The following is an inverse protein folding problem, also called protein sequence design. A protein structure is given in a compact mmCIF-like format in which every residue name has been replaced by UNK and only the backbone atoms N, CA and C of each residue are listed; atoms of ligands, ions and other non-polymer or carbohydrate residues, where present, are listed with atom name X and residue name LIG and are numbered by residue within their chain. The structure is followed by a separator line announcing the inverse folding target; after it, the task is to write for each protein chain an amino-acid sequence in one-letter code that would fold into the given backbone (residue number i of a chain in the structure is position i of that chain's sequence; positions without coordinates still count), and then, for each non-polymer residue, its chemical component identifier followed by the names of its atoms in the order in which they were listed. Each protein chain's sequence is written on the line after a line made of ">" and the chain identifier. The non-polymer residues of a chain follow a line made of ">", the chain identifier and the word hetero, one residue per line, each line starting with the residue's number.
data_IF_122222034320
#
_entry.id   IF_122222034320
#
_cell.length_a   1.000
_cell.length_b   1.000
_cell.length_c   1.000
_cell.angle_alpha   90.00
_cell.angle_beta   90.00
_cell.angle_gamma   90.00
#
_symmetry.space_group_name_H-M   'P 1'
#
loop_
_entity.id
_entity.type
_entity.pdbx_description
1 polymer ?
#
# COMPACT_ATOMS: atom_id res chain seq x y z
N UNK A 1 -42.08 -2.66 10.23
CA UNK A 1 -40.51 -3.07 9.90
C UNK A 1 -40.61 -3.84 10.60
N UNK A 2 -39.93 -4.87 9.95
CA UNK A 2 -39.51 -6.45 10.25
C UNK A 2 -37.66 -5.97 11.13
N UNK A 3 -37.78 -6.48 12.39
CA UNK A 3 -36.52 -6.38 13.11
C UNK A 3 -35.39 -6.52 12.28
N UNK A 4 -34.07 -5.63 12.31
CA UNK A 4 -32.74 -6.23 12.00
C UNK A 4 -32.34 -7.32 12.57
N UNK A 5 -32.80 -7.58 13.74
CA UNK A 5 -32.50 -9.09 14.50
C UNK A 5 -33.19 -10.27 13.68
N UNK A 6 -34.03 -10.34 12.75
CA UNK A 6 -34.77 -11.46 12.16
C UNK A 6 -34.12 -11.34 10.71
N UNK A 7 -33.74 -10.25 10.25
CA UNK A 7 -33.49 -10.35 9.09
C UNK A 7 -32.02 -10.52 8.88
N UNK A 8 -31.52 -10.50 9.74
CA UNK A 8 -29.87 -11.32 10.00
C UNK A 8 -30.22 -12.75 10.30
N UNK A 9 -30.88 -13.03 11.47
CA UNK A 9 -31.69 -14.59 11.46
C UNK A 9 -31.94 -15.42 10.24
N UNK A 10 -32.56 -14.92 9.30
CA UNK A 10 -33.12 -15.08 7.43
C UNK A 10 -31.92 -15.12 6.87
N UNK A 11 -31.20 -14.34 6.49
CA UNK A 11 -30.32 -13.71 5.49
C UNK A 11 -28.84 -15.12 6.19
N UNK A 12 -29.02 -15.48 7.57
CA UNK A 12 -28.28 -16.51 7.72
C UNK A 12 -27.75 -17.73 7.32
N UNK A 13 -29.55 -17.85 6.59
CA UNK A 13 -30.40 -19.22 6.38
C UNK A 13 -30.95 -19.18 5.03
N UNK A 14 -29.54 -18.58 4.46
CA UNK A 14 -29.83 -18.66 2.97
C UNK A 14 -30.83 -17.64 2.05
N UNK A 15 -31.29 -16.95 3.08
CA UNK A 15 -32.85 -16.14 2.59
C UNK A 15 -32.46 -14.97 1.69
N UNK A 16 -32.45 -15.11 0.45
CA UNK A 16 -31.85 -14.02 -0.58
C UNK A 16 -32.37 -12.95 -0.21
N UNK A 17 -34.00 -12.50 0.32
CA UNK A 17 -34.43 -10.96 -0.33
C UNK A 17 -34.12 -10.91 1.73
N UNK A 18 -34.02 -11.64 2.65
CA UNK A 18 -33.60 -10.89 3.74
C UNK A 18 -31.88 -10.16 3.38
N UNK A 19 -31.13 -11.13 2.65
CA UNK A 19 -29.67 -10.64 2.59
C UNK A 19 -29.60 -9.34 1.74
N UNK A 20 -30.75 -9.48 0.69
CA UNK A 20 -30.53 -8.19 -0.22
C UNK A 20 -31.27 -7.18 0.43
N UNK A 21 -32.24 -6.89 0.91
CA UNK A 21 -32.52 -5.93 2.00
C UNK A 21 -31.59 -5.56 3.02
N UNK A 22 -30.89 -6.15 3.68
CA UNK A 22 -29.42 -5.97 4.47
C UNK A 22 -28.86 -5.01 3.79
N UNK A 23 -27.93 -5.54 2.40
CA UNK A 23 -27.24 -5.11 1.87
C UNK A 23 -28.07 -3.46 1.77
N UNK A 24 -29.18 -3.08 1.13
CA UNK A 24 -30.03 -1.93 0.53
C UNK A 24 -29.89 -1.23 2.01
N UNK A 25 -30.30 -1.89 2.91
CA UNK A 25 -29.67 -0.77 4.37
C UNK A 25 -28.56 -0.52 4.89
N UNK A 26 -27.82 -0.64 4.67
CA UNK A 26 -26.21 -0.07 4.72
C UNK A 26 -25.55 -0.31 3.23
N UNK A 27 -26.01 0.26 2.53
CA UNK A 27 -25.26 0.79 1.15
C UNK A 27 -25.05 1.73 1.62
N UNK A 28 -25.86 2.85 1.99
CA UNK A 28 -25.09 3.92 2.46
C UNK A 28 -23.91 4.08 3.17
N UNK A 29 -23.40 3.57 4.30
CA UNK A 29 -22.66 3.36 4.79
C UNK A 29 -21.44 2.59 3.84
N UNK A 30 -21.83 1.93 3.35
CA UNK A 30 -20.85 0.95 2.49
C UNK A 30 -20.18 1.86 1.19
N UNK A 31 -20.83 2.65 0.75
CA UNK A 31 -20.62 3.43 -0.45
C UNK A 31 -19.76 4.43 -0.16
N UNK A 32 -20.26 5.05 0.84
CA UNK A 32 -19.56 6.44 2.02
C UNK A 32 -18.14 5.85 1.88
N UNK A 33 -17.72 4.87 2.38
CA UNK A 33 -16.49 3.86 2.46
C UNK A 33 -16.16 3.88 1.59
N UNK A 34 -16.52 3.12 0.53
CA UNK A 34 -15.96 2.75 -0.92
C UNK A 34 -15.16 3.79 -1.30
N UNK A 35 -16.27 4.88 -1.37
CA UNK A 35 -15.58 6.36 -1.78
C UNK A 35 -13.90 7.06 -1.11
N UNK A 36 -13.83 6.50 -0.04
CA UNK A 36 -12.56 6.91 0.79
C UNK A 36 -11.27 6.05 0.17
N UNK A 37 -11.52 5.28 -0.40
CA UNK A 37 -10.75 4.29 -0.54
C UNK A 37 -10.38 4.35 -2.27
N UNK A 38 -9.14 4.68 -2.94
CA UNK A 38 -8.98 4.08 -4.02
C UNK A 38 -8.80 3.62 -4.98
N UNK A 39 -9.84 2.52 -4.75
CA UNK A 39 -10.12 1.24 -5.51
C UNK A 39 -11.20 1.28 -6.14
N UNK A 40 -11.28 0.53 -7.25
CA UNK A 40 -12.63 0.61 -8.43
C UNK A 40 -13.39 -0.26 -7.53
N UNK A 41 -12.73 -1.50 -7.21
CA UNK A 41 -13.57 -2.73 -6.16
C UNK A 41 -13.99 -2.58 -4.99
N UNK A 42 -13.34 -1.12 -4.21
CA UNK A 42 -13.60 -1.35 -3.21
C UNK A 42 -15.02 -1.64 -2.80
N UNK A 43 -15.83 -1.25 -3.48
CA UNK A 43 -17.60 -1.26 -3.38
C UNK A 43 -17.82 -2.96 -2.89
N UNK A 44 -17.45 -3.13 -4.57
CA UNK A 44 -17.56 -4.75 -4.20
C UNK A 44 -16.80 -5.60 -3.01
N UNK A 45 -15.57 -4.75 -2.42
CA UNK A 45 -14.95 -5.57 -0.85
C UNK A 45 -15.91 -5.58 0.13
N UNK A 46 -15.98 -4.63 0.43
CA UNK A 46 -17.14 -4.10 1.19
C UNK A 46 -18.30 -4.77 1.62
N UNK A 47 -18.89 -5.06 -0.30
CA UNK A 47 -19.59 -5.44 0.39
C UNK A 47 -19.40 -6.95 0.41
N UNK A 48 -18.96 -7.94 -0.18
CA UNK A 48 -18.58 -9.36 0.21
C UNK A 48 -18.09 -9.09 1.79
N UNK A 49 -17.44 -8.53 2.42
CA UNK A 49 -16.94 -8.79 3.37
C UNK A 49 -18.31 -8.16 4.55
N UNK A 50 -19.45 -7.40 4.07
CA UNK A 50 -20.22 -7.05 4.77
C UNK A 50 -21.32 -8.22 4.91
N UNK A 51 -21.96 -9.44 3.90
CA UNK A 51 -22.01 -10.72 3.72
C UNK A 51 -21.78 -11.67 4.52
N UNK A 52 -20.50 -11.47 4.29
CA UNK A 52 -19.48 -12.46 5.55
C UNK A 52 -19.62 -12.31 6.83
N UNK A 53 -19.71 -10.71 7.26
CA UNK A 53 -20.05 -10.81 8.31
C UNK A 53 -21.62 -10.83 9.15
N UNK A 54 -22.48 -11.14 7.77
CA UNK A 54 -23.60 -11.39 8.46
C UNK A 54 -23.89 -13.37 8.52
N UNK A 55 -22.91 -13.78 7.79
CA UNK A 55 -22.90 -15.13 7.76
C UNK A 55 -22.43 -15.27 8.96
N UNK A 56 -21.53 -14.69 9.87
CA UNK A 56 -20.60 -15.36 10.47
C UNK A 56 -20.87 -14.88 12.07
N UNK A 57 -21.77 -13.38 11.90
CA UNK A 57 -22.35 -13.09 13.11
C UNK A 57 -22.84 -14.33 14.55
N UNK A 58 -21.90 -14.23 15.75
CA UNK A 58 -22.95 -14.70 16.61
C UNK A 58 -23.93 -14.24 17.21
N UNK A 59 -25.33 -13.84 17.07
CA UNK A 59 -25.95 -13.34 18.18
C UNK A 59 -26.19 -13.78 19.60
N UNK A 60 -26.04 -15.02 19.83
CA UNK A 60 -26.05 -15.19 21.19
C UNK A 60 -25.09 -14.90 21.73
N UNK A 61 -24.04 -14.59 21.19
CA UNK A 61 -22.94 -13.60 22.24
C UNK A 61 -23.16 -12.10 22.18
N UNK A 62 -23.98 -11.36 21.88
CA UNK A 62 -24.06 -10.33 21.71
C UNK A 62 -25.19 -10.02 23.20
N UNK A 63 -24.90 -9.18 23.96
CA UNK A 63 -24.75 -8.64 25.21
C UNK A 63 -25.66 -8.23 25.14
N UNK A 64 -26.31 -7.05 24.00
CA UNK A 64 -27.56 -6.64 23.81
C UNK A 64 -27.55 -6.57 21.60
N UNK A 65 -28.93 -7.06 21.70
CA UNK A 65 -29.17 -7.78 19.87
C UNK A 65 -29.93 -6.84 19.93
N UNK A 66 -30.72 -5.46 20.28
CA UNK A 66 -31.34 -4.27 20.02
C UNK A 66 -31.26 -4.02 18.66
N UNK A 67 -31.79 -3.54 17.37
CA UNK A 67 -31.54 -3.41 16.39
C UNK A 67 -30.47 -1.89 16.44
N UNK A 68 -30.40 -0.91 17.44
CA UNK A 68 -29.55 -0.25 17.63
C UNK A 68 -27.84 -0.42 17.80
N UNK A 69 -28.20 -1.80 18.78
CA UNK A 69 -26.49 -2.50 18.66
C UNK A 69 -26.41 -3.25 17.75
N UNK A 70 -27.17 -3.69 16.99
CA UNK A 70 -26.75 -4.56 15.54
C UNK A 70 -26.09 -3.57 14.62
N UNK A 71 -26.87 -2.45 14.75
CA UNK A 71 -26.42 -1.58 13.53
C UNK A 71 -25.05 -0.51 13.68
N UNK A 72 -24.79 -0.54 15.16
CA UNK A 72 -23.29 -0.08 15.50
C UNK A 72 -22.68 -1.26 15.95
N UNK A 73 -22.60 -2.41 15.74
CA UNK A 73 -21.76 -3.09 15.75
C UNK A 73 -21.35 -3.67 14.25
N UNK A 74 -22.30 -3.82 13.50
CA UNK A 74 -22.41 -3.70 11.56
C UNK A 74 -21.27 -2.53 11.61
N UNK A 75 -21.87 -1.27 11.50
CA UNK A 75 -20.83 0.13 10.87
C UNK A 75 -19.62 -0.23 11.70
N UNK A 76 -19.74 -0.59 12.94
CA UNK A 76 -18.07 -0.77 13.68
C UNK A 76 -16.92 -1.81 12.50
N UNK A 77 -17.35 -2.99 11.99
CA UNK A 77 -17.18 -3.53 11.36
C UNK A 77 -16.92 -3.35 9.85
N UNK A 78 -17.59 -2.85 9.59
CA UNK A 78 -17.04 -1.90 8.22
C UNK A 78 -15.74 -0.86 8.04
N UNK A 79 -16.07 -0.19 9.43
CA UNK A 79 -14.62 0.75 9.45
C UNK A 79 -13.81 0.05 9.83
N UNK A 80 -13.38 -1.31 10.82
CA UNK A 80 -12.28 -2.04 10.50
C UNK A 80 -11.85 -2.17 9.61
N UNK A 81 -12.73 -2.85 8.36
CA UNK A 81 -12.07 -3.50 6.99
C UNK A 81 -12.26 -2.20 6.35
N UNK A 82 -12.48 -1.27 6.28
CA UNK A 82 -12.54 0.04 5.56
C UNK A 82 -11.09 0.50 6.09
N UNK A 83 -10.47 0.79 7.51
CA UNK A 83 -9.49 0.96 7.98
C UNK A 83 -7.79 0.08 7.63
N UNK A 84 -8.32 -1.35 7.32
CA UNK A 84 -7.46 -2.28 6.68
C UNK A 84 -7.18 -2.51 5.39
N UNK A 85 -8.41 -2.01 4.66
CA UNK A 85 -8.33 -1.70 3.15
C UNK A 85 -7.37 -0.45 2.75
N UNK A 86 -7.29 0.56 3.63
CA UNK A 86 -6.82 1.82 3.40
C UNK A 86 -5.26 1.85 4.09
N UNK A 87 -4.97 0.58 4.61
CA UNK A 87 -3.31 0.68 5.39
C UNK A 87 -2.52 0.13 3.56
N UNK A 88 -3.45 -0.96 3.10
CA UNK A 88 -2.80 -1.72 1.90
C UNK A 88 -2.33 -0.32 1.12
N UNK A 89 -0.84 0.03 0.96
CA UNK A 89 -0.85 1.54 0.14
C UNK A 89 -1.21 1.17 -1.03
N UNK A 90 -1.38 2.71 -1.62
CA UNK A 90 -2.28 2.76 -2.79
C UNK A 90 -1.24 2.17 -3.82
N UNK A 91 -1.58 1.01 -4.88
CA UNK A 91 -0.90 0.58 -5.72
C UNK A 91 -0.66 2.34 -6.64
N UNK A 92 0.44 3.06 -6.68
CA UNK A 92 0.56 3.91 -7.29
C UNK A 92 -0.11 3.65 -8.73
N UNK A 93 -1.41 4.54 -9.07
CA UNK A 93 -1.49 4.07 -10.31
C UNK A 93 -0.70 5.14 -11.18
N UNK A 94 0.25 4.44 -12.13
CA UNK A 94 1.11 4.79 -12.93
C UNK A 94 -0.10 5.19 -14.46
N UNK A 95 0.10 6.68 -15.10
CA UNK A 95 -0.62 6.61 -16.02
C UNK A 95 -0.05 5.43 -17.27
N UNK A 96 -0.91 5.55 -18.03
CA UNK A 96 -0.89 4.38 -19.19
C UNK A 96 0.25 5.09 -20.03
N UNK A 97 0.32 6.37 -20.22
CA UNK A 97 1.46 7.28 -20.71
C UNK A 97 2.75 6.89 -20.45
N UNK A 98 2.77 6.91 -18.65
CA UNK A 98 4.12 6.25 -18.37
C UNK A 98 5.02 4.65 -18.79
N UNK A 99 3.84 3.84 -19.56
CA UNK A 99 3.81 2.98 -19.49
C UNK A 99 4.99 2.90 -21.08
N UNK A 100 4.32 3.50 -22.23
CA UNK A 100 4.66 3.64 -23.30
C UNK A 100 5.96 4.44 -23.30
N UNK A 101 6.69 5.32 -22.56
CA UNK A 101 7.88 6.14 -22.60
C UNK A 101 8.24 4.62 -22.40
N UNK A 102 8.78 5.05 -23.92
CA UNK A 102 9.68 3.36 -24.83
C UNK A 102 11.26 3.16 -23.30
N UNK A 103 11.10 1.73 -23.31
CA UNK A 103 12.25 1.68 -22.34
C UNK A 103 13.49 1.50 -22.60
N UNK A 104 13.71 3.49 -21.70
CA UNK A 104 15.07 4.09 -21.90
C UNK A 104 15.83 3.01 -20.69
N UNK A 105 15.34 2.31 -20.08
CA UNK A 105 15.69 1.98 -18.91
C UNK A 105 16.86 1.01 -19.52
N UNK A 106 17.35 0.50 -20.09
CA UNK A 106 18.60 -0.04 -20.59
C UNK A 106 19.33 0.74 -20.80
N UNK A 107 18.98 2.00 -21.89
CA UNK A 107 20.40 2.61 -22.10
C UNK A 107 20.80 3.95 -21.26
N UNK A 108 19.61 4.00 -19.89
CA UNK A 108 19.84 5.21 -18.77
C UNK A 108 20.82 4.35 -17.66
N UNK A 109 20.72 3.14 -17.77
CA UNK A 109 21.23 1.97 -16.83
C UNK A 109 22.96 2.02 -17.60
N UNK A 110 22.95 1.80 -18.55
CA UNK A 110 24.36 1.94 -19.52
C UNK A 110 25.08 3.24 -18.80
N UNK A 111 24.17 4.06 -19.51
CA UNK A 111 24.78 5.46 -19.67
C UNK A 111 24.87 5.87 -18.25
N UNK A 112 24.43 5.96 -17.05
CA UNK A 112 25.18 6.02 -15.58
C UNK A 112 25.96 5.13 -14.87
N UNK A 113 26.18 3.94 -15.29
CA UNK A 113 27.51 3.48 -14.86
C UNK A 113 28.60 3.77 -15.99
N UNK A 114 28.41 4.11 -17.54
CA UNK A 114 29.62 4.37 -17.88
C UNK A 114 30.09 6.11 -17.11
N UNK A 115 28.63 6.65 -17.11
CA UNK A 115 29.22 7.90 -16.31
C UNK A 115 29.62 7.50 -14.82
N UNK A 116 29.53 6.95 -14.32
CA UNK A 116 30.42 7.14 -12.88
C UNK A 116 31.82 6.08 -13.34
N UNK A 117 31.43 5.00 -14.21
CA UNK A 117 33.44 4.80 -14.27
C UNK A 117 34.01 6.07 -14.85
N UNK A 118 33.86 7.20 -15.75
CA UNK A 118 34.52 7.98 -16.18
C UNK A 118 34.73 8.89 -15.17
N UNK A 119 33.97 9.32 -14.03
CA UNK A 119 34.21 10.16 -13.29
C UNK A 119 35.17 9.17 -11.48
N UNK A 120 35.69 8.27 -11.87
CA UNK A 120 36.66 7.46 -11.12
C UNK A 120 37.61 7.42 -12.47
N UNK A 121 37.44 7.04 -13.39
CA UNK A 121 38.84 7.39 -14.24
C UNK A 121 39.61 8.92 -13.84
N UNK A 122 38.85 9.85 -14.09
CA UNK A 122 38.97 11.51 -13.83
C UNK A 122 39.71 11.30 -12.56
N UNK A 123 39.28 10.76 -11.24
CA UNK A 123 39.73 10.44 -9.76
C UNK A 123 38.83 11.04 -9.00
N UNK A 124 37.62 11.85 -9.32
CA UNK A 124 36.79 12.76 -8.93
C UNK A 124 35.86 11.57 -7.79
N UNK A 125 35.78 10.63 -8.14
CA UNK A 125 35.34 9.36 -7.34
C UNK A 125 36.59 7.73 -7.17
N UNK A 126 36.49 7.47 -6.06
CA UNK A 126 37.22 6.20 -5.53
C UNK A 126 36.32 5.28 -5.74
N UNK A 127 36.47 3.60 -6.25
CA UNK A 127 35.42 2.59 -6.46
C UNK A 127 34.62 2.51 -5.17
N UNK A 128 34.75 2.53 -3.97
CA UNK A 128 33.81 2.13 -2.77
C UNK A 128 32.59 3.42 -2.99
N UNK A 129 33.15 4.99 -3.52
CA UNK A 129 32.30 5.93 -3.73
C UNK A 129 30.94 5.69 -4.80
N UNK A 130 32.08 5.33 -5.78
CA UNK A 130 30.98 4.61 -7.47
C UNK A 130 30.19 4.00 -6.86
N UNK A 131 30.62 2.85 -6.21
CA UNK A 131 29.74 1.96 -5.77
C UNK A 131 28.43 2.30 -4.94
N UNK A 132 28.63 2.54 -3.91
CA UNK A 132 27.65 3.65 -2.87
C UNK A 132 26.74 4.15 -3.26
N UNK A 133 26.86 5.02 -4.72
CA UNK A 133 26.52 5.64 -5.43
C UNK A 133 25.25 4.46 -6.22
N UNK A 134 26.30 4.13 -7.03
CA UNK A 134 25.42 2.96 -7.74
C UNK A 134 24.43 2.13 -6.84
N UNK A 135 24.65 1.57 -5.90
CA UNK A 135 23.46 1.25 -5.03
C UNK A 135 22.64 1.41 -4.56
N UNK A 136 22.65 2.93 -4.02
CA UNK A 136 21.88 3.91 -3.68
C UNK A 136 20.61 4.66 -4.46
N UNK A 137 21.46 4.93 -5.50
CA UNK A 137 20.40 5.83 -6.74
C UNK A 137 19.86 5.14 -7.86
N UNK A 138 20.43 3.60 -8.60
CA UNK A 138 20.11 2.91 -8.99
C UNK A 138 19.43 1.57 -8.38
N UNK A 139 19.87 1.24 -7.69
CA UNK A 139 19.61 -0.16 -7.06
C UNK A 139 18.25 -0.15 -5.80
N UNK A 140 18.38 1.33 -5.23
CA UNK A 140 17.59 1.76 -4.34
C UNK A 140 17.69 0.82 -3.20
N UNK A 141 19.05 0.97 -2.61
CA UNK A 141 19.48 -0.11 -1.60
C UNK A 141 19.03 1.24 -0.37
N UNK A 142 19.18 0.58 0.50
CA UNK A 142 18.85 1.63 1.96
C UNK A 142 20.83 1.67 2.31
N UNK A 143 20.93 2.41 3.24
CA UNK A 143 22.46 2.52 3.68
C UNK A 143 22.53 1.28 5.09
N UNK A 144 21.37 0.67 5.43
CA UNK A 144 21.77 -0.60 6.04
C UNK A 144 21.82 -1.62 5.25
N UNK A 145 21.55 -2.00 4.58
CA UNK A 145 21.89 -3.26 2.98
C UNK A 145 22.87 -2.63 2.53
N UNK A 146 23.50 -1.84 1.88
CA UNK A 146 24.54 -1.58 1.71
C UNK A 146 25.73 -1.76 2.49
N UNK A 147 25.07 -1.29 3.87
CA UNK A 147 26.14 -1.69 5.33
C UNK A 147 26.35 -3.24 5.58
N UNK A 148 25.60 -3.85 5.38
CA UNK A 148 25.47 -5.67 5.34
C UNK A 148 26.08 -5.72 4.06
N UNK A 149 26.00 -5.50 2.89
CA UNK A 149 26.83 -6.13 1.91
C UNK A 149 28.32 -5.75 1.79
N UNK A 150 29.05 -4.88 2.18
CA UNK A 150 29.99 -4.32 2.84
C UNK A 150 30.97 -4.03 3.59
N UNK A 151 30.22 -5.18 4.66
CA UNK A 151 30.16 -5.79 5.83
C UNK A 151 31.45 -4.36 6.99
N UNK A 152 30.39 -3.20 6.84
CA UNK A 152 31.20 -2.00 7.76
C UNK A 152 29.88 -1.49 8.50
N UNK A 153 29.94 -0.42 9.36
CA UNK A 153 28.59 0.29 9.55
C UNK A 153 27.81 1.08 8.56
N UNK A 154 26.37 1.68 9.21
CA UNK A 154 25.39 2.19 8.15
C UNK A 154 26.04 3.83 8.23
N UNK A 155 26.84 4.37 9.94
CA UNK A 155 27.46 5.40 9.87
C UNK A 155 28.71 5.47 8.91
N UNK A 156 29.16 4.63 7.99
CA UNK A 156 30.16 4.56 7.61
C UNK A 156 30.02 5.07 5.65
N UNK A 157 28.51 3.91 5.91
CA UNK A 157 27.86 4.25 4.41
C UNK A 157 27.46 5.45 4.26
N UNK A 158 27.29 6.27 5.05
CA UNK A 158 26.64 7.53 5.16
C UNK A 158 27.69 8.62 4.82
N UNK A 159 28.79 8.14 5.59
CA UNK A 159 30.23 8.95 5.50
C UNK A 159 30.67 8.91 3.71
N UNK A 160 30.75 8.03 3.15
CA UNK A 160 30.90 7.57 1.95
C UNK A 160 29.91 8.37 0.83
N UNK A 161 28.96 8.06 1.24
CA UNK A 161 27.96 8.85 0.24
C UNK A 161 27.89 10.01 -0.06
N UNK A 162 28.40 10.69 1.36
CA UNK A 162 28.29 11.85 1.75
C UNK A 162 29.45 12.25 0.58
N UNK A 163 30.70 12.33 1.02
CA UNK A 163 32.13 12.46 0.53
C UNK A 163 31.96 12.34 -0.94
N UNK A 164 31.03 11.55 -1.59
CA UNK A 164 30.96 11.53 -2.97
C UNK A 164 30.02 12.78 -3.81
N UNK A 165 28.79 12.68 -2.45
CA UNK A 165 28.18 13.68 -2.89
C UNK A 165 29.22 15.15 -3.22
N UNK A 166 29.96 15.60 -2.02
CA UNK A 166 30.91 16.70 -2.35
C UNK A 166 31.85 16.80 -3.21
N UNK A 167 32.71 15.62 -3.25
CA UNK A 167 33.76 15.73 -4.57
C UNK A 167 32.66 15.55 -6.18
N UNK A 168 31.73 15.52 -6.19
CA UNK A 168 30.88 15.66 -7.59
C UNK A 168 29.99 16.79 -7.83
N UNK A 169 29.75 17.84 -6.15
CA UNK A 169 29.71 18.71 -6.40
C UNK A 169 30.73 20.20 -6.71
N UNK A 170 31.81 19.65 -6.09
CA UNK A 170 33.51 20.57 -6.73
C UNK A 170 33.67 20.28 -7.99
N UNK A 171 33.26 18.88 -8.79
CA UNK A 171 33.55 18.80 -10.01
C UNK A 171 33.01 19.41 -11.31
N UNK A 172 31.56 19.48 -10.78
CA UNK A 172 30.28 20.30 -11.29
C UNK A 172 30.14 21.88 -11.25
N UNK A 173 31.37 22.28 -10.06
CA UNK A 173 31.24 23.93 -10.36
C UNK A 173 32.79 24.46 -10.62
#
# INVERSE_FOLDING_TARGET
>A
MESLCNLIKKAKNFDKESMELLITKFDPIITSLSRKLQNEDAKNDLTVFFIRMIYEIKLINLINSSDGALVNYIKQGLYREYHKLNKVAPIISVEFNDIFTVDTNDYVQVEYKVFLDELVMKKVLNEKQKYVLLKKYYYHCTDEEISIELCISRQAVNKIHRKAIDNLRKYLN
#
